data_IF_553758864680
#
_entry.id   IF_553758864680
#
_cell.length_a   1.000
_cell.length_b   1.000
_cell.length_c   1.000
_cell.angle_alpha   90.00
_cell.angle_beta   90.00
_cell.angle_gamma   90.00
#
_symmetry.space_group_name_H-M   'P 1'
#
loop_
_entity.id
_entity.type
_entity.pdbx_description
1 polymer ?
#
# COMPACT_ATOMS: atom_id res chain seq x y z
N UNK A 1 32.32 5.25 18.67
CA UNK A 1 32.07 6.65 18.05
C UNK A 1 31.21 7.99 18.53
N UNK A 2 29.72 7.52 18.73
CA UNK A 2 28.73 8.19 18.71
C UNK A 2 28.95 9.13 20.53
N UNK A 3 29.19 7.64 21.46
CA UNK A 3 29.32 8.01 22.55
C UNK A 3 30.64 8.88 22.75
N UNK A 4 31.45 8.72 22.23
CA UNK A 4 32.34 9.50 22.16
C UNK A 4 32.57 10.55 21.48
N UNK A 5 31.73 11.19 21.12
CA UNK A 5 31.37 12.60 20.18
C UNK A 5 31.93 12.70 19.08
N UNK A 6 32.50 11.71 18.32
CA UNK A 6 33.47 11.79 17.28
C UNK A 6 32.55 11.53 16.21
N UNK A 7 31.58 11.07 16.17
CA UNK A 7 30.32 10.84 14.47
C UNK A 7 29.95 12.15 13.99
N UNK A 8 29.90 13.69 15.60
CA UNK A 8 29.53 14.77 14.67
C UNK A 8 30.66 15.32 14.51
N UNK A 9 31.86 15.22 14.70
CA UNK A 9 32.63 15.73 13.52
C UNK A 9 32.52 15.02 11.97
N UNK A 10 32.53 13.87 11.91
CA UNK A 10 31.83 13.58 10.16
C UNK A 10 30.84 13.62 9.98
N UNK A 11 29.45 13.64 10.89
CA UNK A 11 28.32 14.34 10.34
C UNK A 11 27.59 15.19 11.38
N UNK A 12 28.34 16.37 10.86
CA UNK A 12 27.53 17.39 11.95
C UNK A 12 26.76 17.21 12.59
N UNK A 13 25.63 16.86 11.55
CA UNK A 13 24.06 17.15 11.27
C UNK A 13 23.60 15.73 12.67
N UNK A 14 24.50 14.80 13.07
CA UNK A 14 24.34 13.74 14.09
C UNK A 14 23.50 14.11 14.82
N UNK A 15 23.96 15.47 15.89
CA UNK A 15 23.57 16.01 17.34
C UNK A 15 21.90 15.97 17.16
N UNK A 16 21.03 16.60 15.45
CA UNK A 16 20.11 16.93 15.48
C UNK A 16 19.27 15.55 15.29
N UNK A 17 19.65 14.35 15.09
CA UNK A 17 18.71 13.05 14.95
C UNK A 17 19.04 11.96 16.47
N UNK A 18 20.16 12.72 17.22
CA UNK A 18 20.41 11.73 18.60
C UNK A 18 19.63 11.88 19.54
N UNK A 19 18.51 10.76 20.19
CA UNK A 19 18.17 10.15 20.70
C UNK A 19 16.55 11.17 19.91
N UNK A 20 16.45 11.65 19.08
CA UNK A 20 15.16 12.18 18.26
C UNK A 20 14.20 11.22 18.23
N UNK A 21 12.68 11.30 18.73
CA UNK A 21 11.64 10.70 19.02
C UNK A 21 11.62 10.07 17.17
N UNK A 22 11.27 9.08 16.80
CA UNK A 22 10.29 9.03 15.57
C UNK A 22 8.77 9.37 16.11
N UNK A 23 7.91 9.89 14.74
CA UNK A 23 6.91 10.44 14.93
C UNK A 23 5.77 9.29 14.67
N UNK A 24 5.88 8.05 13.49
CA UNK A 24 5.55 7.12 13.63
C UNK A 24 5.34 5.83 14.07
N UNK A 25 4.10 5.28 14.23
CA UNK A 25 3.39 4.14 15.62
C UNK A 25 4.59 2.65 15.09
N UNK A 26 5.30 2.78 13.75
CA UNK A 26 5.96 1.59 13.62
C UNK A 26 7.03 1.33 13.74
N UNK A 27 7.88 2.49 14.21
CA UNK A 27 9.39 2.28 14.55
C UNK A 27 9.54 2.22 15.91
N UNK A 28 9.99 1.27 16.35
CA UNK A 28 11.10 0.79 17.34
C UNK A 28 11.80 1.29 18.27
N UNK A 29 12.57 2.74 17.67
CA UNK A 29 13.85 3.17 18.03
C UNK A 29 13.98 4.90 17.87
N UNK A 30 14.67 5.23 18.50
CA UNK A 30 14.67 6.69 18.27
C UNK A 30 15.48 6.68 16.91
N UNK A 31 15.70 8.01 16.02
CA UNK A 31 15.99 8.05 15.03
C UNK A 31 17.40 7.89 14.54
N UNK A 32 18.34 8.31 15.31
CA UNK A 32 19.64 7.80 15.51
C UNK A 32 19.55 6.25 15.20
N UNK A 33 19.37 5.66 16.30
CA UNK A 33 19.04 4.53 16.04
C UNK A 33 18.66 3.52 14.93
N UNK A 34 17.98 3.97 14.90
CA UNK A 34 17.37 3.65 13.25
C UNK A 34 17.86 3.89 12.45
N UNK A 35 18.62 4.72 12.18
CA UNK A 35 19.81 5.18 10.84
C UNK A 35 20.65 3.91 11.19
N UNK A 36 21.05 3.78 12.24
CA UNK A 36 22.17 2.78 12.33
C UNK A 36 21.64 1.21 12.17
N UNK A 37 20.32 1.10 12.64
CA UNK A 37 20.19 -0.37 12.18
C UNK A 37 19.40 -0.75 10.93
N UNK A 38 19.07 0.33 10.10
CA UNK A 38 18.91 0.20 8.68
C UNK A 38 19.84 -0.22 8.02
N UNK A 39 21.38 0.79 8.19
CA UNK A 39 22.58 0.49 8.20
C UNK A 39 22.99 -0.82 7.83
N UNK A 40 23.00 -1.12 9.30
CA UNK A 40 22.89 -2.59 9.65
C UNK A 40 22.43 -3.88 8.75
N UNK A 41 21.00 -3.81 8.31
CA UNK A 41 20.07 -4.11 8.03
C UNK A 41 20.47 -4.20 6.35
N UNK A 42 21.06 -2.96 6.08
CA UNK A 42 21.53 -2.78 4.54
C UNK A 42 22.70 -3.49 4.39
N UNK A 43 23.86 -3.95 5.14
CA UNK A 43 24.85 -4.47 4.90
C UNK A 43 24.65 -5.70 4.58
N UNK A 44 23.81 -6.58 4.89
CA UNK A 44 23.39 -8.05 4.15
C UNK A 44 23.17 -7.83 2.85
N UNK A 45 22.57 -6.59 2.02
CA UNK A 45 22.19 -6.54 0.52
C UNK A 45 23.76 -6.12 0.20
N UNK A 46 24.96 -6.13 0.37
CA UNK A 46 25.67 -5.69 -0.06
C UNK A 46 26.34 -6.18 -1.34
N UNK A 47 25.94 -7.90 -1.69
CA UNK A 47 25.93 -9.03 -2.53
C UNK A 47 25.26 -8.52 -3.75
N UNK A 48 24.64 -7.67 -3.60
CA UNK A 48 23.18 -7.43 -4.82
C UNK A 48 23.24 -6.18 -5.18
N UNK A 49 24.10 -5.42 -5.22
CA UNK A 49 24.24 -4.27 -5.66
C UNK A 49 25.52 -3.87 -5.95
N UNK A 50 25.70 -2.99 -7.29
CA UNK A 50 26.99 -2.12 -7.68
C UNK A 50 27.91 -1.28 -6.29
N UNK A 51 27.14 -0.68 -5.96
CA UNK A 51 28.06 0.05 -5.01
C UNK A 51 27.57 -0.09 -3.85
N UNK A 52 27.67 -1.49 -2.67
CA UNK A 52 27.62 -1.31 -1.93
C UNK A 52 27.79 -0.17 -0.71
N UNK A 53 28.64 0.98 -0.99
CA UNK A 53 29.35 1.43 -0.43
C UNK A 53 27.94 3.29 -0.41
N UNK A 54 28.00 3.23 -1.38
CA UNK A 54 26.60 4.31 -1.36
C UNK A 54 25.33 3.51 -1.02
N UNK A 55 25.18 2.33 -1.00
CA UNK A 55 23.91 2.01 -0.11
C UNK A 55 24.12 1.94 1.27
N UNK A 56 25.58 2.06 2.06
CA UNK A 56 25.39 2.02 3.22
C UNK A 56 25.37 3.05 4.18
N UNK A 57 26.01 4.10 2.93
CA UNK A 57 26.20 6.01 3.15
C UNK A 57 24.54 6.48 3.58
N UNK A 58 23.95 6.21 2.22
CA UNK A 58 22.33 6.23 2.01
C UNK A 58 21.71 5.46 2.94
N UNK A 59 21.88 4.55 3.56
CA UNK A 59 21.07 4.31 4.36
C UNK A 59 20.90 4.70 5.78
N UNK A 60 22.39 4.96 6.09
CA UNK A 60 22.93 6.08 7.78
C UNK A 60 22.32 7.27 7.31
N UNK A 61 22.12 7.80 5.85
CA UNK A 61 21.76 9.48 5.73
C UNK A 61 20.12 9.57 5.28
N UNK A 62 19.40 8.02 5.35
CA UNK A 62 17.66 8.46 4.34
C UNK A 62 17.14 9.14 5.74
N UNK A 63 17.27 9.00 7.03
CA UNK A 63 16.39 10.16 7.64
C UNK A 63 16.65 11.52 8.43
N UNK A 64 18.07 11.20 7.70
CA UNK A 64 18.96 12.46 8.52
C UNK A 64 18.10 13.77 8.80
N UNK A 65 16.90 14.32 7.77
CA UNK A 65 15.72 15.33 7.99
C UNK A 65 15.31 14.81 9.05
N UNK A 66 14.23 14.53 9.64
CA UNK A 66 12.99 13.74 10.48
C UNK A 66 13.18 14.75 11.29
N UNK A 67 14.16 15.67 12.08
CA UNK A 67 14.28 16.35 13.13
C UNK A 67 14.45 17.80 12.60
N UNK A 68 14.15 17.87 11.80
CA UNK A 68 13.69 19.79 11.30
C UNK A 68 12.36 19.86 10.69
N UNK A 69 11.92 20.79 10.58
CA UNK A 69 10.66 21.51 9.89
C UNK A 69 10.40 20.82 8.08
N UNK A 70 9.23 20.65 7.99
CA UNK A 70 9.51 20.33 6.43
C UNK A 70 9.12 18.95 5.96
N UNK A 71 9.45 18.74 4.97
CA UNK A 71 9.96 17.45 4.24
C UNK A 71 10.91 16.72 4.64
N UNK A 72 10.76 15.57 5.27
CA UNK A 72 12.31 15.06 6.29
C UNK A 72 13.18 14.59 4.97
N UNK A 73 12.64 14.14 3.40
CA UNK A 73 13.23 13.71 2.34
C UNK A 73 13.91 14.57 1.56
N UNK A 74 13.02 15.67 1.24
CA UNK A 74 13.71 16.69 0.52
C UNK A 74 14.68 17.43 1.73
N UNK A 75 14.48 17.68 2.67
CA UNK A 75 15.42 18.08 3.78
C UNK A 75 16.78 17.36 4.43
N UNK A 76 16.47 16.26 4.01
CA UNK A 76 17.34 15.37 4.26
C UNK A 76 18.52 15.03 2.71
N UNK A 77 17.41 15.36 1.56
CA UNK A 77 18.44 15.60 0.22
C UNK A 77 19.82 16.24 0.52
N UNK A 78 19.12 17.60 0.82
CA UNK A 78 20.24 18.81 0.89
C UNK A 78 21.09 18.34 2.06
N UNK A 79 21.24 18.29 3.20
CA UNK A 79 21.84 17.31 4.09
C UNK A 79 22.81 16.66 3.32
N UNK A 80 22.65 15.33 2.66
CA UNK A 80 23.18 14.76 2.17
C UNK A 80 24.02 15.31 0.96
N UNK A 81 23.89 16.30 0.25
CA UNK A 81 24.34 16.76 -1.01
C UNK A 81 25.93 17.46 -0.11
N UNK A 82 25.62 18.28 0.99
CA UNK A 82 26.68 19.29 1.68
C UNK A 82 27.68 18.00 2.12
N UNK A 83 26.78 16.83 2.98
CA UNK A 83 28.14 15.86 3.85
C UNK A 83 28.80 14.93 2.42
N UNK A 84 28.17 14.56 1.42
CA UNK A 84 29.07 13.84 0.62
C UNK A 84 30.18 14.59 0.02
N UNK A 85 29.70 15.95 -0.63
CA UNK A 85 30.96 17.14 -0.94
C UNK A 85 32.09 16.88 0.07
N UNK A 86 31.69 17.25 1.27
CA UNK A 86 32.51 17.37 2.64
C UNK A 86 33.39 15.73 2.82
N UNK A 87 32.63 15.00 2.58
CA UNK A 87 33.53 13.76 2.71
C UNK A 87 34.30 13.48 1.32
N UNK A 88 34.54 14.00 0.26
CA UNK A 88 35.16 13.94 -0.49
C UNK A 88 34.47 13.01 -1.95
N UNK A 89 33.44 13.04 -1.93
CA UNK A 89 32.46 11.98 -2.85
C UNK A 89 32.63 12.95 -4.30
N UNK A 90 32.22 12.37 -5.59
CA UNK A 90 32.31 12.61 -7.03
C UNK A 90 31.26 13.46 -6.82
N UNK A 91 30.76 14.07 -7.67
CA UNK A 91 29.28 15.00 -8.17
C UNK A 91 28.53 13.92 -8.09
N UNK A 92 28.58 12.30 -9.22
CA UNK A 92 28.25 11.57 -9.82
C UNK A 92 27.88 10.56 -8.37
N UNK A 93 28.61 10.37 -7.91
CA UNK A 93 28.19 10.11 -6.40
C UNK A 93 27.37 10.22 -5.10
N UNK A 94 27.85 11.47 -5.47
CA UNK A 94 26.63 12.57 -4.73
C UNK A 94 25.21 12.45 -5.00
N UNK A 95 25.37 12.63 -6.20
CA UNK A 95 24.13 12.56 -6.71
C UNK A 95 22.67 11.34 -6.26
N UNK A 96 23.85 9.89 -6.57
CA UNK A 96 23.03 8.70 -6.27
C UNK A 96 22.75 8.89 -4.46
N UNK A 97 23.71 8.99 -4.25
CA UNK A 97 23.36 9.20 -2.46
C UNK A 97 21.99 10.39 -2.47
N UNK A 98 22.09 11.58 -2.65
CA UNK A 98 20.79 12.50 -2.88
C UNK A 98 19.68 11.87 -3.35
N UNK A 99 19.78 11.26 -4.56
CA UNK A 99 18.28 10.60 -4.80
C UNK A 99 18.11 9.06 -3.74
N UNK A 100 19.02 8.65 -3.54
CA UNK A 100 18.73 7.52 -2.25
C UNK A 100 18.01 8.45 -0.71
N UNK A 101 18.17 9.51 -0.62
CA UNK A 101 18.12 9.71 0.69
C UNK A 101 16.41 10.94 0.22
N UNK A 102 16.69 11.73 -0.87
CA UNK A 102 14.84 11.97 -1.32
C UNK A 102 14.03 11.17 -1.59
N UNK A 103 14.51 9.54 -2.04
CA UNK A 103 13.58 9.01 -2.56
C UNK A 103 13.34 7.83 -1.82
N UNK A 104 13.65 7.73 -0.93
CA UNK A 104 13.72 6.34 -0.12
C UNK A 104 12.43 5.83 0.52
N UNK A 105 11.27 6.66 0.44
CA UNK A 105 10.14 6.41 0.53
C UNK A 105 9.47 5.71 -0.76
N UNK A 106 10.02 6.28 -1.83
CA UNK A 106 9.56 6.40 -3.51
C UNK A 106 8.41 5.33 -3.93
N UNK A 107 9.52 4.06 -3.74
CA UNK A 107 9.23 2.53 -3.73
C UNK A 107 8.14 2.01 -3.00
N UNK A 108 8.41 2.31 -1.79
CA UNK A 108 6.85 1.53 -0.82
C UNK A 108 5.79 2.25 -0.68
N UNK A 109 5.99 3.69 -0.65
CA UNK A 109 4.62 4.33 -0.81
C UNK A 109 3.92 4.00 -2.59
N UNK A 110 4.67 4.16 -3.65
CA UNK A 110 4.27 3.52 -5.00
C UNK A 110 3.60 2.55 -4.96
N UNK A 111 4.35 1.34 -4.62
CA UNK A 111 3.59 0.00 -4.72
C UNK A 111 2.65 -0.07 -4.06
N UNK A 112 2.45 0.80 -3.03
CA UNK A 112 1.29 0.23 -1.90
C UNK A 112 -0.19 0.98 -2.14
N UNK A 113 0.21 2.61 -2.82
CA UNK A 113 -0.77 3.32 -3.15
C UNK A 113 -0.91 3.41 -4.55
N UNK A 114 -0.76 2.74 -5.47
CA UNK A 114 -0.74 3.45 -6.86
C UNK A 114 -0.87 1.69 -7.85
N UNK A 115 -1.80 1.71 -8.83
CA UNK A 115 -2.06 0.49 -9.65
C UNK A 115 -0.73 -0.05 -10.43
N UNK A 116 0.15 -0.90 -10.28
CA UNK A 116 1.21 -1.23 -10.61
C UNK A 116 1.43 -1.87 -11.94
N UNK A 117 0.19 -1.77 -12.62
CA UNK A 117 -0.19 -2.10 -14.11
C UNK A 117 -0.56 -1.13 -14.56
N UNK A 118 -0.82 0.02 -14.20
CA UNK A 118 -0.73 1.89 -15.17
C UNK A 118 0.56 1.89 -14.90
N UNK A 119 0.89 2.15 -16.92
CA UNK A 119 1.93 2.47 -17.11
C UNK A 119 2.28 3.68 -16.36
N UNK A 120 1.84 4.71 -16.43
CA UNK A 120 1.79 6.14 -15.42
C UNK A 120 2.60 5.84 -14.26
N UNK A 121 2.34 4.71 -13.65
CA UNK A 121 3.05 4.57 -12.32
C UNK A 121 4.49 3.98 -12.42
N UNK A 122 4.52 3.50 -13.58
CA UNK A 122 5.82 2.87 -13.70
C UNK A 122 6.49 4.18 -14.39
N UNK A 123 6.04 5.32 -15.25
CA UNK A 123 6.83 6.26 -15.63
C UNK A 123 6.92 7.47 -14.06
N UNK A 124 6.27 7.21 -13.73
CA UNK A 124 5.96 8.37 -11.88
C UNK A 124 7.63 7.52 -11.24
N UNK A 125 8.16 5.93 -11.41
CA UNK A 125 9.40 5.58 -10.73
C UNK A 125 10.79 6.37 -11.36
N UNK A 126 10.74 6.03 -12.78
CA UNK A 126 11.86 5.55 -13.83
C UNK A 126 11.64 7.56 -14.08
N UNK A 127 10.85 8.38 -14.12
CA UNK A 127 11.65 9.81 -13.86
C UNK A 127 11.88 10.24 -12.70
N UNK A 128 12.00 9.61 -11.76
CA UNK A 128 12.42 10.23 -10.50
C UNK A 128 13.91 9.60 -10.26
N UNK A 129 14.27 8.64 -10.80
CA UNK A 129 15.01 7.32 -10.62
C UNK A 129 15.21 6.76 -12.38
N UNK A 130 16.27 7.61 -12.94
CA UNK A 130 16.24 7.18 -14.48
C UNK A 130 17.99 6.00 -14.33
N UNK A 131 17.97 5.68 -13.81
CA UNK A 131 18.92 4.78 -14.06
C UNK A 131 19.05 3.25 -13.72
N UNK A 132 19.14 2.07 -13.76
CA UNK A 132 19.32 0.74 -13.12
C UNK A 132 19.76 0.65 -11.80
N UNK A 133 21.08 0.84 -11.66
CA UNK A 133 21.95 1.05 -10.72
C UNK A 133 21.23 1.60 -9.65
N UNK A 134 20.65 2.77 -9.20
CA UNK A 134 20.49 3.53 -8.17
C UNK A 134 18.79 2.92 -8.10
N UNK A 135 18.38 2.42 -8.78
CA UNK A 135 17.17 1.93 -8.35
C UNK A 135 17.36 0.04 -7.72
N UNK A 136 18.14 -0.21 -8.38
CA UNK A 136 18.62 -1.50 -7.28
C UNK A 136 19.31 -0.96 -5.70
N UNK A 137 19.93 0.08 -5.45
CA UNK A 137 19.72 0.14 -4.43
C UNK A 137 19.25 0.98 -3.79
N UNK A 138 17.74 1.89 -4.29
CA UNK A 138 17.25 2.65 -3.66
C UNK A 138 15.99 1.32 -3.23
N UNK A 139 16.03 0.07 -3.98
CA UNK A 139 15.37 -0.84 -3.37
C UNK A 139 15.83 -1.91 -2.40
N UNK A 140 17.20 -1.99 -2.59
CA UNK A 140 18.08 -2.59 -1.39
C UNK A 140 17.81 -1.51 0.29
N UNK A 141 18.05 -0.48 -0.36
CA UNK A 141 17.57 0.59 1.22
C UNK A 141 15.93 0.26 1.37
N UNK A 142 15.15 0.93 0.44
CA UNK A 142 13.66 -0.01 0.86
C UNK A 142 13.30 -1.13 1.63
N UNK A 143 14.16 -2.41 1.42
CA UNK A 143 14.31 -3.42 2.20
C UNK A 143 14.85 -3.02 3.58
N UNK A 144 16.37 -3.01 3.81
CA UNK A 144 16.69 -2.49 4.95
C UNK A 144 15.93 -1.67 5.75
N UNK A 145 15.62 -0.80 5.02
CA UNK A 145 14.56 0.71 6.05
C UNK A 145 13.39 -0.34 6.80
N UNK A 146 12.45 -1.23 5.70
CA UNK A 146 11.48 -1.91 6.26
C UNK A 146 11.92 -2.80 7.44
N UNK A 147 12.78 -3.62 7.08
CA UNK A 147 13.60 -4.23 8.30
C UNK A 147 13.94 -3.76 9.65
N UNK A 148 14.50 -2.88 9.74
CA UNK A 148 15.00 -1.77 10.50
C UNK A 148 13.86 -1.12 11.58
N UNK A 149 12.95 -1.15 10.95
CA UNK A 149 11.54 0.00 11.34
C UNK A 149 10.66 -1.14 12.84
N UNK A 150 11.20 -2.54 11.87
CA UNK A 150 10.35 -3.48 13.14
C UNK A 150 9.08 -5.23 11.60
N UNK A 151 9.22 -5.95 12.76
CA UNK A 151 8.38 -6.80 11.90
C UNK A 151 6.86 -6.98 11.39
N UNK A 152 6.63 -5.86 11.89
CA UNK A 152 4.73 -5.24 11.96
C UNK A 152 4.64 -4.25 10.20
N UNK A 153 6.23 -3.68 10.09
CA UNK A 153 6.53 -2.58 8.93
C UNK A 153 6.53 -3.34 7.44
N UNK A 154 6.85 -4.63 7.62
CA UNK A 154 7.14 -5.34 6.16
C UNK A 154 6.61 -6.50 6.51
N UNK A 155 5.46 -6.80 5.63
CA UNK A 155 4.90 -8.26 4.82
C UNK A 155 5.27 -9.10 3.64
N UNK A 156 5.25 -10.20 3.76
CA UNK A 156 5.28 -10.74 2.03
C UNK A 156 4.83 -10.20 1.06
N UNK A 157 3.63 -9.39 1.16
CA UNK A 157 2.66 -9.10 0.39
C UNK A 157 3.50 -7.88 -0.41
N UNK A 158 3.73 -7.08 0.85
CA UNK A 158 4.52 -5.62 0.74
C UNK A 158 5.73 -5.79 -0.01
N UNK A 159 6.62 -6.58 0.05
CA UNK A 159 7.61 -6.75 -0.95
C UNK A 159 7.56 -7.52 -1.64
N UNK A 160 6.60 -8.31 -2.18
CA UNK A 160 5.58 -8.19 -3.67
C UNK A 160 5.99 -7.52 -4.16
N UNK A 161 5.03 -6.49 -3.85
CA UNK A 161 4.81 -5.32 -4.56
C UNK A 161 5.54 -4.31 -5.06
N UNK A 162 6.38 -4.23 -3.85
CA UNK A 162 7.93 -3.49 -4.16
C UNK A 162 8.35 -3.87 -5.86
N UNK A 163 8.89 -5.39 -5.24
CA UNK A 163 9.62 -6.16 -6.10
C UNK A 163 8.61 -6.48 -7.27
N UNK A 164 7.62 -6.01 -7.64
CA UNK A 164 7.01 -6.45 -8.94
C UNK A 164 7.05 -4.57 -9.59
N UNK A 165 7.31 -3.73 -8.64
CA UNK A 165 7.07 -2.38 -9.25
C UNK A 165 8.85 -1.99 -9.80
N UNK A 166 9.13 -2.83 -9.31
CA UNK A 166 11.02 -2.55 -9.53
C UNK A 166 11.58 -3.49 -10.73
N UNK A 167 11.28 -4.29 -11.09
CA UNK A 167 11.17 -5.43 -11.92
C UNK A 167 10.15 -4.47 -13.18
N UNK A 168 9.14 -4.18 -13.09
CA UNK A 168 8.43 -3.56 -13.97
C UNK A 168 9.21 -1.90 -14.57
N UNK A 169 9.92 -1.24 -13.55
CA UNK A 169 10.70 -0.13 -13.78
C UNK A 169 11.54 -0.25 -14.34
N UNK A 170 12.70 -1.75 -13.67
CA UNK A 170 14.06 -1.80 -15.12
C UNK A 170 13.47 -2.31 -16.07
N UNK A 171 12.52 -3.23 -16.32
CA UNK A 171 12.41 -3.38 -17.75
C UNK A 171 12.08 -2.24 -18.58
N UNK A 172 10.96 -1.03 -18.10
CA UNK A 172 11.32 0.36 -18.91
C UNK A 172 12.41 0.75 -19.11
N UNK A 173 13.51 1.12 -17.99
CA UNK A 173 14.75 1.61 -18.17
C UNK A 173 15.50 1.12 -19.00
N UNK A 174 15.69 -0.34 -19.30
CA UNK A 174 15.83 -0.98 -20.31
C UNK A 174 15.27 -0.90 -22.05
N UNK A 175 14.29 -0.01 -21.86
CA UNK A 175 13.12 0.20 -23.37
C UNK A 175 13.13 -1.26 -23.43
N UNK A 176 12.54 -1.88 -22.87
CA UNK A 176 11.67 -2.99 -23.21
C UNK A 176 10.19 -2.44 -22.71
N UNK A 177 9.51 -2.67 -23.98
CA UNK A 177 7.69 -3.00 -23.60
C UNK A 177 7.22 -2.81 -22.13
N UNK A 178 6.77 -2.04 -21.49
CA UNK A 178 5.78 -2.79 -20.44
C UNK A 178 5.15 -3.75 -20.57
N UNK A 179 5.11 -5.19 -19.56
CA UNK A 179 4.62 -6.20 -19.38
C UNK A 179 3.32 -6.18 -20.01
N UNK A 180 3.21 -6.93 -21.07
CA UNK A 180 1.22 -6.92 -21.58
C UNK A 180 0.73 -6.68 -19.81
N UNK A 181 -0.62 -6.72 -20.15
CA UNK A 181 -1.47 -6.93 -18.76
C UNK A 181 -1.58 -8.26 -18.91
N UNK A 182 -1.76 -8.82 -17.25
CA UNK A 182 -1.40 -10.68 -17.40
C UNK A 182 -2.85 -11.07 -17.75
N UNK A 183 -2.65 -11.98 -18.70
CA UNK A 183 -3.74 -12.35 -18.98
C UNK A 183 -4.29 -13.38 -18.25
N UNK A 184 -5.69 -13.33 -18.28
CA UNK A 184 -6.57 -14.17 -17.09
C UNK A 184 -5.85 -15.25 -16.89
N UNK A 185 -6.03 -15.63 -15.32
CA UNK A 185 -5.72 -16.88 -14.62
C UNK A 185 -6.36 -17.95 -15.17
N UNK A 186 -6.01 -19.15 -15.18
CA UNK A 186 -6.76 -20.76 -15.40
C UNK A 186 -8.08 -20.41 -14.35
N UNK A 187 -7.90 -20.02 -13.00
CA UNK A 187 -9.24 -19.58 -12.32
C UNK A 187 -9.75 -18.61 -12.71
N UNK A 188 -9.14 -17.63 -13.29
CA UNK A 188 -10.24 -16.52 -13.92
C UNK A 188 -11.36 -16.69 -14.79
N UNK A 189 -10.41 -17.59 -15.97
CA UNK A 189 -11.18 -18.10 -16.97
C UNK A 189 -12.44 -19.22 -17.10
N UNK A 190 -12.00 -19.59 -15.76
CA UNK A 190 -13.11 -20.58 -14.84
C UNK A 190 -14.09 -19.98 -14.76
N UNK A 191 -14.22 -18.60 -13.54
CA UNK A 191 -15.04 -17.87 -13.14
C UNK A 191 -15.56 -16.97 -14.47
N UNK A 192 -15.39 -16.49 -15.23
CA UNK A 192 -15.51 -15.87 -16.56
C UNK A 192 -17.15 -16.77 -17.25
N UNK A 193 -16.46 -18.14 -17.52
CA UNK A 193 -17.32 -19.23 -17.78
C UNK A 193 -18.64 -19.61 -16.88
N UNK A 194 -18.39 -19.32 -15.61
CA UNK A 194 -19.18 -20.26 -14.54
C UNK A 194 -20.65 -19.52 -14.89
N UNK A 195 -21.58 -19.97 -14.22
CA UNK A 195 -22.76 -19.45 -13.98
C UNK A 195 -23.29 -19.22 -12.34
N UNK A 196 -23.86 -18.21 -12.05
CA UNK A 196 -24.21 -17.37 -10.81
C UNK A 196 -23.08 -16.99 -9.82
N UNK A 197 -23.48 -17.70 -8.70
CA UNK A 197 -21.95 -17.21 -7.65
C UNK A 197 -20.66 -18.66 -7.96
N UNK A 198 -19.86 -17.68 -8.23
CA UNK A 198 -18.68 -18.62 -8.24
C UNK A 198 -17.54 -18.76 -7.22
N UNK A 199 -16.98 -19.07 -6.68
CA UNK A 199 -15.92 -19.10 -5.58
C UNK A 199 -14.90 -20.17 -5.92
N UNK A 200 -13.30 -19.56 -5.76
CA UNK A 200 -12.57 -20.60 -5.74
C UNK A 200 -11.75 -19.82 -4.55
N UNK A 201 -10.66 -20.84 -3.40
CA UNK A 201 -9.99 -20.33 -3.01
C UNK A 201 -8.89 -21.14 -2.93
N UNK A 202 -7.50 -20.83 -3.17
CA UNK A 202 -6.70 -21.22 -2.96
C UNK A 202 -5.44 -20.73 -2.08
N UNK A 203 -4.56 -21.33 -0.97
CA UNK A 203 -3.10 -21.05 -0.67
C UNK A 203 -2.33 -20.86 -1.08
N UNK A 204 -1.81 -19.16 -0.42
CA UNK A 204 -0.65 -18.51 -0.92
C UNK A 204 -0.10 -18.16 0.05
N UNK A 205 1.43 -17.82 0.25
CA UNK A 205 2.54 -17.23 0.56
C UNK A 205 1.55 -16.40 1.83
N UNK A 206 0.58 -15.59 1.46
CA UNK A 206 0.50 -14.25 1.98
C UNK A 206 -0.81 -14.40 2.35
N UNK A 207 -1.76 -15.75 2.75
CA UNK A 207 -2.46 -15.86 3.29
C UNK A 207 -3.47 -17.21 1.88
N UNK A 208 -4.79 -16.43 1.53
CA UNK A 208 -5.64 -17.32 0.82
C UNK A 208 -6.07 -16.06 -0.63
N UNK A 209 -5.75 -16.74 -1.48
CA UNK A 209 -6.63 -16.00 -2.99
C UNK A 209 -7.68 -16.59 -3.27
N UNK A 210 -8.41 -15.60 -3.13
CA UNK A 210 -9.95 -15.99 -3.49
C UNK A 210 -10.12 -15.41 -4.37
N UNK A 211 -10.91 -16.11 -5.44
CA UNK A 211 -12.01 -15.35 -6.87
C UNK A 211 -13.25 -15.50 -6.39
N UNK A 212 -14.30 -14.20 -6.66
CA UNK A 212 -15.44 -14.50 -6.45
C UNK A 212 -15.88 -14.27 -8.12
N UNK A 213 -16.91 -14.68 -8.58
CA UNK A 213 -17.30 -14.53 -10.00
C UNK A 213 -18.95 -14.72 -9.81
N UNK A 214 -19.68 -13.39 -10.38
CA UNK A 214 -21.23 -13.13 -10.29
C UNK A 214 -21.62 -12.11 -11.35
N UNK A 215 -22.87 -12.41 -11.40
CA UNK A 215 -23.42 -11.48 -13.03
C UNK A 215 -23.48 -9.90 -12.04
N UNK A 216 -22.50 -9.26 -12.38
CA UNK A 216 -22.29 -7.84 -12.51
C UNK A 216 -23.30 -6.76 -11.95
N UNK A 217 -22.98 -5.65 -10.80
CA UNK A 217 -24.25 -5.18 -10.23
C UNK A 217 -24.13 -4.02 -9.33
N UNK A 218 -24.43 -2.93 -9.38
CA UNK A 218 -23.98 -2.22 -8.10
C UNK A 218 -24.22 -2.74 -6.85
N UNK A 219 -22.80 -2.96 -6.20
CA UNK A 219 -22.55 -2.89 -4.43
C UNK A 219 -22.10 -4.60 -4.45
N UNK A 220 -22.06 -5.22 -5.67
CA UNK A 220 -21.26 -6.69 -5.56
C UNK A 220 -19.89 -6.38 -4.72
N UNK A 221 -19.29 -5.61 -5.04
CA UNK A 221 -17.76 -5.45 -4.36
C UNK A 221 -18.34 -5.17 -2.50
N UNK A 222 -19.55 -4.63 -2.69
CA UNK A 222 -19.28 -4.19 -1.24
C UNK A 222 -20.12 -5.35 -0.46
N UNK A 223 -20.73 -5.81 -1.09
CA UNK A 223 -21.73 -7.08 -0.33
C UNK A 223 -20.46 -8.44 -0.59
N UNK A 224 -19.84 -8.45 -1.49
CA UNK A 224 -18.44 -9.70 -0.90
C UNK A 224 -17.74 -9.00 0.17
N UNK A 225 -17.13 -7.51 0.16
CA UNK A 225 -16.76 -7.38 1.81
C UNK A 225 -17.17 -7.57 2.63
N UNK A 226 -18.27 -7.60 2.80
CA UNK A 226 -18.94 -7.75 3.90
C UNK A 226 -19.15 -8.99 4.37
N UNK A 227 -19.39 -9.84 3.22
CA UNK A 227 -19.42 -11.30 3.25
C UNK A 227 -18.02 -11.80 3.90
N UNK A 228 -17.07 -11.26 4.04
CA UNK A 228 -15.33 -11.53 4.11
C UNK A 228 -15.07 -11.09 5.38
N UNK A 229 -15.92 -10.25 6.19
CA UNK A 229 -16.05 -9.93 7.19
C UNK A 229 -16.86 -10.46 8.21
N UNK A 230 -17.97 -10.88 7.79
CA UNK A 230 -18.95 -11.90 8.42
C UNK A 230 -18.09 -13.30 8.59
N UNK A 231 -17.21 -14.03 7.51
CA UNK A 231 -16.29 -15.13 7.85
C UNK A 231 -15.15 -14.34 8.60
N UNK A 232 -15.34 -13.45 9.31
CA UNK A 232 -13.59 -13.31 9.41
C UNK A 232 -12.31 -13.55 8.73
N UNK A 233 -12.57 -12.80 7.81
CA UNK A 233 -11.44 -12.96 6.83
C UNK A 233 -11.12 -11.48 6.59
N UNK A 234 -10.01 -10.71 6.79
CA UNK A 234 -9.14 -9.85 6.92
C UNK A 234 -8.38 -9.44 5.52
N UNK A 235 -9.02 -8.17 4.70
CA UNK A 235 -9.04 -8.19 3.20
C UNK A 235 -7.53 -7.76 3.00
N UNK A 236 -6.37 -7.95 2.48
CA UNK A 236 -5.41 -7.21 1.89
C UNK A 236 -5.30 -6.31 0.33
N UNK A 237 -6.15 -7.13 -0.54
CA UNK A 237 -6.57 -6.08 -1.44
C UNK A 237 -7.61 -7.50 -2.00
N UNK A 238 -8.43 -6.18 -3.54
CA UNK A 238 -9.09 -6.94 -4.20
C UNK A 238 -9.11 -5.99 -5.45
N UNK A 239 -9.30 -6.86 -6.50
CA UNK A 239 -9.41 -6.40 -8.05
C UNK A 239 -10.37 -6.84 -8.61
N UNK A 240 -11.21 -5.99 -9.26
CA UNK A 240 -12.42 -6.41 -10.10
C UNK A 240 -12.18 -6.03 -11.51
N UNK A 241 -12.63 -7.17 -12.28
CA UNK A 241 -12.59 -7.23 -13.48
C UNK A 241 -14.35 -7.30 -13.97
N UNK A 242 -14.76 -6.35 -15.17
CA UNK A 242 -16.01 -6.76 -15.43
C UNK A 242 -15.43 -6.92 -17.14
N UNK A 243 -16.43 -8.53 -17.43
CA UNK A 243 -16.54 -9.16 -18.82
C UNK A 243 -17.55 -8.87 -19.14
N UNK A 244 -18.12 -8.63 -20.34
CA UNK A 244 -19.40 -8.69 -20.39
C UNK A 244 -20.76 -8.19 -19.30
N UNK A 245 -21.49 -8.95 -19.04
CA UNK A 245 -22.59 -9.31 -17.68
C UNK A 245 -21.99 -9.91 -16.13
N UNK A 246 -20.34 -10.25 -16.57
CA UNK A 246 -20.00 -10.96 -15.32
C UNK A 246 -19.05 -10.20 -14.66
N UNK A 247 -18.52 -9.98 -13.56
CA UNK A 247 -17.66 -9.34 -12.58
C UNK A 247 -16.80 -10.72 -12.06
N UNK A 248 -15.89 -10.12 -12.66
CA UNK A 248 -14.62 -11.70 -11.25
C UNK A 248 -13.77 -10.56 -10.62
N UNK A 249 -14.02 -10.82 -9.31
CA UNK A 249 -13.02 -10.30 -8.06
C UNK A 249 -12.03 -11.00 -7.67
N UNK A 250 -10.74 -10.72 -7.80
CA UNK A 250 -9.81 -11.70 -6.79
C UNK A 250 -9.33 -10.75 -5.69
N UNK A 251 -9.10 -11.44 -4.72
CA UNK A 251 -9.35 -10.94 -3.20
C UNK A 251 -7.94 -11.55 -2.69
N UNK A 252 -6.81 -11.11 -2.28
CA UNK A 252 -5.92 -11.69 -0.96
C UNK A 252 -6.68 -11.19 0.10
N UNK A 253 -6.79 -12.61 0.97
CA UNK A 253 -7.54 -12.87 2.48
C UNK A 253 -6.49 -13.34 3.45
N UNK A 254 -6.55 -13.19 4.31
CA UNK A 254 -6.18 -13.24 5.52
C UNK A 254 -7.35 -14.29 6.82
N UNK A 255 -7.25 -15.47 7.42
CA UNK A 255 -8.39 -15.43 8.39
C UNK A 255 -7.48 -14.95 9.73
N UNK A 256 -9.00 -14.40 10.80
CA UNK A 256 -8.46 -13.65 11.71
C UNK A 256 -7.92 -14.81 13.05
N UNK A 257 -8.60 -15.60 12.57
CA UNK A 257 -7.90 -17.08 13.42
C UNK A 257 -8.36 -18.59 13.06
N UNK A 258 -7.36 -19.27 13.12
CA UNK A 258 -8.20 -21.31 12.82
C UNK A 258 -8.00 -20.71 11.09
N UNK A 259 -8.09 -22.17 10.56
CA UNK A 259 -8.60 -22.23 9.10
C UNK A 259 -9.60 -21.13 8.77
N UNK A 260 -9.59 -21.16 7.18
CA UNK A 260 -10.16 -19.98 6.50
C UNK A 260 -11.89 -21.14 6.21
N UNK A 261 -12.61 -21.00 5.90
CA UNK A 261 -13.90 -21.20 5.18
C UNK A 261 -13.64 -21.48 4.02
N UNK A 262 -14.87 -22.88 3.99
CA UNK A 262 -14.34 -23.62 2.25
C UNK A 262 -14.57 -22.70 1.67
N UNK A 263 -14.20 -22.50 0.29
CA UNK A 263 -14.80 -21.69 -0.80
C UNK A 263 -16.58 -21.90 -1.11
N UNK A 264 -17.11 -23.19 -0.64
CA UNK A 264 -18.14 -23.52 -0.75
C UNK A 264 -19.43 -22.89 0.36
N UNK A 265 -18.47 -22.56 1.17
CA UNK A 265 -19.42 -21.69 2.47
C UNK A 265 -19.54 -20.37 2.00
N UNK A 266 -18.52 -20.10 1.35
CA UNK A 266 -18.27 -18.23 1.37
C UNK A 266 -19.19 -17.99 -0.38
N UNK A 267 -19.36 -19.11 -0.98
CA UNK A 267 -20.17 -18.91 -2.25
C UNK A 267 -21.58 -19.03 -1.94
N UNK A 268 -22.25 -19.89 -0.74
CA UNK A 268 -23.71 -20.61 -0.01
C UNK A 268 -23.64 -19.35 0.64
N UNK A 269 -23.11 -18.20 1.10
CA UNK A 269 -23.59 -16.88 2.23
C UNK A 269 -23.45 -16.03 1.39
N UNK A 270 -22.46 -15.44 0.10
CA UNK A 270 -23.27 -14.87 -1.15
C UNK A 270 -24.41 -15.33 -2.05
N UNK A 271 -24.76 -16.11 -2.37
CA UNK A 271 -25.95 -16.80 -2.49
C UNK A 271 -27.06 -16.16 -1.68
N UNK A 272 -27.22 -16.53 -0.31
CA UNK A 272 -28.18 -16.24 0.38
C UNK A 272 -28.49 -14.32 0.58
N UNK A 273 -27.25 -13.69 1.01
CA UNK A 273 -26.78 -12.58 0.17
C UNK A 273 -27.70 -12.08 -0.82
N UNK A 274 -27.28 -12.40 -1.93
CA UNK A 274 -27.87 -12.11 -3.40
C UNK A 274 -29.50 -12.65 -3.46
N UNK A 275 -29.96 -13.17 -2.79
CA UNK A 275 -31.40 -13.49 -2.59
C UNK A 275 -32.33 -12.99 -1.29
N UNK A 276 -31.76 -12.01 -0.72
CA UNK A 276 -32.05 -11.37 0.12
C UNK A 276 -32.40 -11.99 1.53
N UNK A 277 -32.29 -13.23 1.94
CA UNK A 277 -32.10 -14.19 3.05
C UNK A 277 -31.21 -13.64 3.89
N UNK A 278 -30.00 -12.62 3.92
CA UNK A 278 -29.08 -12.09 4.64
C UNK A 278 -29.09 -11.10 4.04
N UNK A 279 -29.41 -10.05 5.37
CA UNK A 279 -28.86 -8.75 5.04
C UNK A 279 -27.80 -8.23 5.42
N UNK A 280 -26.30 -8.45 5.12
CA UNK A 280 -24.91 -8.15 5.87
C UNK A 280 -24.75 -6.77 6.42
N UNK A 281 -25.57 -5.52 5.95
CA UNK A 281 -25.33 -4.61 6.65
C UNK A 281 -25.90 -4.79 8.11
N UNK A 282 -27.18 -4.97 8.18
CA UNK A 282 -27.79 -5.25 9.26
C UNK A 282 -27.01 -6.22 10.32
N UNK A 283 -26.36 -6.98 9.98
CA UNK A 283 -25.39 -8.66 10.56
C UNK A 283 -23.84 -7.79 10.84
N UNK A 284 -23.31 -6.69 10.25
CA UNK A 284 -22.32 -5.71 10.35
C UNK A 284 -22.94 -4.81 11.65
N UNK A 285 -23.57 -4.14 11.67
CA UNK A 285 -24.01 -3.50 12.30
C UNK A 285 -24.25 -4.00 13.86
N UNK A 286 -24.39 -5.31 14.01
CA UNK A 286 -24.64 -5.79 15.03
C UNK A 286 -23.34 -5.87 16.15
N UNK A 287 -22.48 -6.55 14.96
CA UNK A 287 -21.01 -7.13 15.31
C UNK A 287 -20.41 -5.50 15.55
N UNK A 288 -20.61 -4.64 14.81
CA UNK A 288 -20.13 -3.26 15.51
C UNK A 288 -20.58 -2.86 16.97
N UNK A 289 -21.73 -2.83 16.92
CA UNK A 289 -22.45 -2.37 18.74
C UNK A 289 -21.79 -3.50 19.71
N UNK A 290 -21.72 -4.74 19.13
CA UNK A 290 -21.23 -5.31 20.31
C UNK A 290 -19.70 -5.30 20.59
N UNK A 291 -18.63 -4.85 19.12
CA UNK A 291 -17.68 -4.29 19.68
C UNK A 291 -17.37 -3.04 20.54
N UNK A 292 -17.95 -1.99 19.75
CA UNK A 292 -18.25 -0.67 20.96
C UNK A 292 -18.26 -0.53 21.56
N UNK A 293 -18.88 -1.66 23.05
CA UNK A 293 -18.82 -2.23 23.83
C UNK A 293 -17.89 -2.07 25.05
N UNK A 294 -16.64 -2.15 24.44
CA UNK A 294 -15.18 -1.89 25.13
C UNK A 294 -14.53 -0.43 25.20
N UNK A 295 -14.59 0.73 25.68
CA UNK A 295 -14.50 1.89 25.67
C UNK A 295 -13.76 2.42 26.44
N UNK A 296 -12.11 2.40 25.59
CA UNK A 296 -11.05 3.24 26.40
C UNK A 296 -10.35 3.67 25.22
N UNK A 297 -10.43 3.83 24.34
CA UNK A 297 -9.09 4.28 23.14
C UNK A 297 -9.93 5.42 22.12
N UNK A 298 -9.00 6.65 22.86
CA UNK A 298 -9.92 7.74 21.69
C UNK A 298 -9.59 7.74 20.49
N UNK A 299 -10.05 7.60 19.17
CA UNK A 299 -10.33 7.79 18.17
C UNK A 299 -9.51 8.72 17.05
N UNK A 300 -8.64 9.01 16.77
CA UNK A 300 -8.32 10.00 15.34
C UNK A 300 -9.86 9.99 14.96
N UNK A 301 -9.96 11.13 14.13
CA UNK A 301 -11.56 11.21 13.12
C UNK A 301 -10.70 10.60 11.73
N UNK A 302 -11.82 10.37 11.22
CA UNK A 302 -10.63 9.64 9.79
C UNK A 302 -11.08 10.49 8.96
N UNK A 303 -10.24 10.78 7.69
CA UNK A 303 -9.57 11.26 6.69
C UNK A 303 -9.89 10.59 5.24
N UNK A 304 -10.14 11.16 4.46
CA UNK A 304 -10.65 11.02 3.22
C UNK A 304 -9.82 11.67 2.14
N UNK A 305 -8.69 11.51 1.18
CA UNK A 305 -8.31 12.45 0.10
C UNK A 305 -8.52 11.48 -0.95
N UNK A 306 -8.32 12.69 -1.97
CA UNK A 306 -8.28 12.49 -3.53
C UNK A 306 -7.06 12.93 -4.10
N UNK A 307 -6.57 11.98 -4.53
CA UNK A 307 -5.01 12.06 -5.78
C UNK A 307 -5.66 12.54 -7.00
N UNK A 308 -5.70 12.92 -7.23
CA UNK A 308 -5.74 13.53 -8.89
C UNK A 308 -4.64 14.03 -9.67
N UNK A 309 -4.74 13.32 -10.77
CA UNK A 309 -3.15 13.41 -12.14
C UNK A 309 -2.02 12.60 -11.71
N UNK A 310 -2.04 11.56 -10.98
CA UNK A 310 -1.70 10.06 -11.04
C UNK A 310 -1.65 9.06 -11.75
N UNK A 311 -2.72 8.94 -12.07
CA UNK A 311 -2.71 8.16 -13.11
C UNK A 311 -3.79 8.62 -14.37
N UNK A 312 -3.29 8.46 -15.59
CA UNK A 312 -4.10 8.30 -16.69
C UNK A 312 -5.63 7.57 -16.52
N UNK A 313 -5.74 6.24 -15.53
CA UNK A 313 -6.81 5.20 -16.02
C UNK A 313 -7.64 5.44 -14.85
N UNK A 314 -7.31 5.92 -13.77
CA UNK A 314 -8.33 6.19 -12.68
C UNK A 314 -7.90 7.35 -11.58
N UNK A 315 -9.28 7.51 -10.72
CA UNK A 315 -8.96 8.79 -10.08
C UNK A 315 -8.70 7.58 -8.54
N UNK A 316 -7.36 8.41 -7.79
CA UNK A 316 -7.28 7.42 -6.78
C UNK A 316 -7.87 8.14 -4.96
N UNK A 317 -8.43 7.29 -4.64
CA UNK A 317 -9.04 7.63 -3.42
C UNK A 317 -8.53 7.09 -1.90
N UNK A 318 -8.06 7.74 -0.86
CA UNK A 318 -6.86 7.33 -0.14
C UNK A 318 -7.86 7.62 1.24
N UNK A 319 -8.31 6.38 1.44
CA UNK A 319 -9.17 6.68 3.10
C UNK A 319 -8.42 6.18 4.62
N UNK A 320 -7.98 7.17 5.14
CA UNK A 320 -7.59 6.74 6.86
C UNK A 320 -8.48 6.49 7.43
N UNK A 321 -9.00 5.62 8.47
CA UNK A 321 -9.63 5.32 9.57
C UNK A 321 -9.42 4.37 10.75
N UNK A 322 -10.08 4.30 11.34
CA UNK A 322 -10.07 3.36 12.44
C UNK A 322 -10.15 2.18 11.89
N UNK A 323 -9.74 1.05 11.95
CA UNK A 323 -9.63 -0.49 11.69
C UNK A 323 -10.84 -1.39 12.25
N UNK A 324 -11.93 -1.49 11.90
CA UNK A 324 -13.46 -1.88 12.32
C UNK A 324 -13.59 -2.99 11.62
N UNK A 325 -14.70 -4.19 12.26
CA UNK A 325 -15.95 -4.86 11.52
C UNK A 325 -16.44 -4.07 10.30
N UNK A 326 -16.51 -4.66 9.22
CA UNK A 326 -17.22 -4.11 7.98
C UNK A 326 -16.79 -2.47 7.69
N UNK A 327 -15.61 -2.18 8.11
CA UNK A 327 -14.80 -0.70 7.80
C UNK A 327 -15.08 -0.49 6.19
N UNK A 328 -14.26 -1.66 5.44
CA UNK A 328 -14.30 -2.35 3.73
C UNK A 328 -16.00 -2.09 2.75
N UNK A 329 -16.82 -2.42 4.04
CA UNK A 329 -18.25 -2.68 3.70
C UNK A 329 -18.91 -1.89 3.38
N UNK A 330 -18.56 -0.36 4.01
CA UNK A 330 -19.15 0.83 4.59
C UNK A 330 -18.63 1.90 3.19
N UNK A 331 -17.21 1.94 3.32
CA UNK A 331 -16.35 2.57 3.04
C UNK A 331 -16.44 2.13 0.75
N UNK A 332 -16.67 1.18 0.48
CA UNK A 332 -16.86 0.76 -1.14
C UNK A 332 -18.86 0.76 -1.06
N UNK A 333 -19.28 0.60 -0.49
CA UNK A 333 -21.30 1.01 -0.09
C UNK A 333 -20.96 2.43 -0.58
N UNK A 334 -20.54 3.19 -0.11
CA UNK A 334 -20.37 4.65 0.22
C UNK A 334 -20.19 5.09 -1.46
N UNK A 335 -18.68 4.59 -2.27
CA UNK A 335 -18.65 4.88 -3.55
C UNK A 335 -19.60 4.23 -4.25
N UNK A 336 -20.18 3.25 -4.35
CA UNK A 336 -21.44 2.27 -4.88
C UNK A 336 -22.62 3.38 -5.02
N UNK A 337 -22.72 4.00 -4.03
CA UNK A 337 -23.78 4.51 -3.89
C UNK A 337 -23.95 6.28 -4.78
N UNK A 338 -22.59 6.27 -4.98
CA UNK A 338 -22.16 7.47 -5.80
C UNK A 338 -22.84 7.64 -7.29
N UNK A 339 -22.53 6.24 -7.83
CA UNK A 339 -22.47 6.07 -9.04
C UNK A 339 -21.43 5.79 -9.62
N UNK A 340 -20.36 5.18 -9.09
CA UNK A 340 -18.87 5.04 -9.47
C UNK A 340 -18.29 4.05 -9.15
N UNK A 341 -17.54 3.13 -10.06
CA UNK A 341 -16.64 2.27 -10.35
C UNK A 341 -15.50 1.92 -9.72
N UNK A 342 -15.68 0.82 -8.71
CA UNK A 342 -14.06 0.51 -7.92
C UNK A 342 -13.38 -0.41 -8.96
N UNK A 343 -12.49 -0.20 -9.48
CA UNK A 343 -12.02 -1.27 -10.31
C UNK A 343 -10.65 -1.68 -9.92
N UNK A 344 -9.98 -1.35 -8.66
CA UNK A 344 -9.55 -2.59 -7.60
C UNK A 344 -8.97 -1.60 -6.41
N UNK A 345 -8.93 -2.49 -5.36
CA UNK A 345 -8.64 -1.36 -3.92
C UNK A 345 -7.32 -2.43 -2.95
N UNK A 346 -6.08 -1.48 -2.69
CA UNK A 346 -5.37 -2.03 -1.67
C UNK A 346 -5.75 -1.83 -0.44
N UNK A 347 -5.71 -2.85 0.37
CA UNK A 347 -6.21 -2.70 2.32
C UNK A 347 -5.10 -2.87 2.66
N UNK A 348 -4.70 -1.86 4.29
CA UNK A 348 -3.66 -2.20 4.58
C UNK A 348 -3.94 -1.51 5.87
N UNK A 349 -4.15 -2.27 6.91
CA UNK A 349 -4.00 -2.28 8.52
C UNK A 349 -2.79 -2.15 9.05
N UNK A 350 -2.49 -1.03 9.31
CA UNK A 350 -1.41 -0.65 10.56
C UNK A 350 -1.76 -0.32 11.72
N UNK A 351 -1.52 -1.24 12.74
CA UNK A 351 -1.81 -2.07 14.41
C UNK A 351 -3.51 -1.31 14.13
N UNK A 352 -4.19 -0.40 14.71
CA UNK A 352 -5.48 -0.26 14.62
C UNK A 352 -6.21 0.59 13.36
N UNK A 353 -4.94 1.30 13.08
CA UNK A 353 -5.85 2.22 11.54
C UNK A 353 -5.35 1.70 10.07
N UNK A 354 -6.43 1.79 9.54
CA UNK A 354 -6.78 0.66 7.92
C UNK A 354 -6.22 2.41 7.13
N UNK A 355 -5.39 1.93 6.24
CA UNK A 355 -5.10 3.08 5.14
C UNK A 355 -5.44 2.37 3.88
N UNK A 356 -6.57 2.69 3.10
CA UNK A 356 -7.09 2.04 2.16
C UNK A 356 -7.19 2.57 0.70
N UNK A 357 -6.92 2.16 -0.70
CA UNK A 357 -6.73 2.77 -1.21
C UNK A 357 -7.62 2.40 -2.15
N UNK A 358 -8.29 3.24 -2.92
CA UNK A 358 -9.09 2.81 -4.09
C UNK A 358 -8.97 3.56 -5.08
N UNK A 359 -9.37 2.78 -6.39
CA UNK A 359 -9.27 3.26 -7.68
C UNK A 359 -10.57 2.88 -8.53
N UNK A 360 -10.77 4.18 -8.73
CA UNK A 360 -12.09 4.67 -9.65
C UNK A 360 -12.38 5.08 -10.52
N UNK A 361 -12.94 4.96 -11.50
CA UNK A 361 -13.49 5.42 -12.61
C UNK A 361 -15.28 5.63 -12.58
N UNK A 362 -15.61 6.58 -13.60
CA UNK A 362 -16.89 7.37 -13.98
C UNK A 362 -17.33 5.89 -15.17
N UNK A 363 -18.86 5.76 -15.38
CA UNK A 363 -19.65 5.32 -16.34
C UNK A 363 -18.57 4.98 -17.81
N UNK A 364 -17.90 5.98 -18.35
CA UNK A 364 -16.96 5.94 -19.49
C UNK A 364 -15.35 5.35 -19.58
N UNK A 365 -15.43 4.80 -17.82
CA UNK A 365 -14.32 4.20 -17.15
C UNK A 365 -12.78 5.06 -17.60
N UNK A 366 -13.21 6.14 -16.98
CA UNK A 366 -12.29 7.34 -17.67
C UNK A 366 -12.23 7.90 -15.77
N UNK A 367 -11.31 8.61 -15.21
CA UNK A 367 -10.68 9.16 -14.31
C UNK A 367 -11.96 10.09 -14.09
N UNK A 368 -12.31 10.03 -12.53
CA UNK A 368 -13.51 11.07 -12.28
C UNK A 368 -13.32 12.59 -12.04
N UNK A 369 -14.57 13.44 -12.90
CA UNK A 369 -14.25 14.92 -12.51
C UNK A 369 -13.75 14.98 -11.10
N UNK A 370 -13.69 16.57 -11.12
CA UNK A 370 -13.18 17.14 -9.71
C UNK A 370 -14.25 17.10 -9.15
N UNK A 371 -15.74 17.34 -9.88
CA UNK A 371 -16.77 17.81 -8.79
C UNK A 371 -17.19 16.04 -8.14
N UNK A 372 -17.43 15.19 -9.28
CA UNK A 372 -17.34 14.02 -8.68
C UNK A 372 -16.89 13.14 -7.78
N UNK A 373 -15.63 13.68 -7.99
CA UNK A 373 -14.81 13.06 -6.65
C UNK A 373 -14.73 13.71 -5.62
N UNK A 374 -15.04 14.63 -5.18
CA UNK A 374 -15.61 15.51 -4.31
C UNK A 374 -16.16 14.92 -3.47
N UNK A 375 -17.74 14.90 -4.26
CA UNK A 375 -18.95 14.03 -3.80
C UNK A 375 -18.58 12.58 -3.45
N UNK A 376 -17.98 12.01 -3.93
CA UNK A 376 -17.49 10.45 -3.08
C UNK A 376 -16.84 11.34 -2.23
N UNK A 377 -16.35 11.81 -2.22
CA UNK A 377 -14.79 11.85 -1.16
C UNK A 377 -15.90 12.53 0.21
N UNK A 378 -16.47 13.14 -0.08
CA UNK A 378 -18.08 13.43 1.11
C UNK A 378 -18.89 12.23 1.67
N UNK A 379 -19.19 11.88 0.50
CA UNK A 379 -20.08 10.67 1.09
C UNK A 379 -19.19 9.67 2.11
N UNK A 380 -18.01 8.89 1.43
CA UNK A 380 -17.27 7.98 2.30
C UNK A 380 -16.98 8.92 3.70
N UNK A 381 -16.51 10.02 3.87
CA UNK A 381 -16.00 10.27 4.57
C UNK A 381 -17.64 10.50 5.90
N UNK A 382 -19.03 10.94 5.60
CA UNK A 382 -20.22 11.04 6.29
C UNK A 382 -20.15 9.01 6.75
N UNK A 383 -20.15 8.46 5.43
CA UNK A 383 -20.63 6.59 5.70
C UNK A 383 -19.74 6.19 7.00
N UNK A 384 -18.25 6.93 7.38
CA UNK A 384 -17.25 6.81 8.57
C UNK A 384 -17.81 7.68 9.70
N UNK A 385 -18.50 8.83 9.41
CA UNK A 385 -19.05 9.45 10.96
C UNK A 385 -19.98 8.66 12.22
N UNK A 386 -20.71 7.60 11.10
CA UNK A 386 -22.07 7.25 11.56
C UNK A 386 -21.94 6.11 12.07
N UNK A 387 -20.64 5.42 12.15
CA UNK A 387 -20.26 4.42 13.09
C UNK A 387 -20.02 3.94 14.63
#
# INVERSE_FOLDING_TARGET
MDQAGLIESLIPYWSTVRSAPQRNAVHTFTVDRHLVETAVQASAFTREVHRPDLLLLGALLHDIGKARPGDHSEVGAEIAADLTEQMGFTAEDSLVIVDLVRYHLLLVDTATRRDLDDPATIDYVTSRIGNPETLDLLHALTRADAFATGPAAWSDWRAKLVADLVYKSHAHLAGHPAPDEPEFSEVQQLALTSAGVWVAMEPAEDGYHLTVAAPDRLGLLSTVAGVLSLQRLQVRSARVITVGERAVQSWTVLPTFGDPPSAEQVAAQLRLTFEGAIDVGAKIKEREVAYASNPKISRAAPRVGVIHAVSERSTILEVRAHDEPGLLHRITGAISAADVTITGAKVLTLGSEAVDVFFLVDDAAAPLSPGMAEVVRLQVLEALQVG
#
